data_IF_195292476676
#
_entry.id   IF_195292476676
#
_cell.length_a   1.000
_cell.length_b   1.000
_cell.length_c   1.000
_cell.angle_alpha   90.00
_cell.angle_beta   90.00
_cell.angle_gamma   90.00
#
_symmetry.space_group_name_H-M   'P 1'
#
loop_
_entity.id
_entity.type
_entity.pdbx_description
1 polymer ?
#
# COMPACT_ATOMS: atom_id res chain seq x y z
N UNK A 1 -1.38 -17.26 3.72
CA UNK A 1 -0.98 -16.60 2.47
C UNK A 1 -1.34 -16.95 0.99
N UNK A 2 -1.00 -18.78 0.94
CA UNK A 2 -1.41 -19.52 0.01
C UNK A 2 -3.18 -19.80 -0.03
N UNK A 3 -3.32 -19.70 0.67
CA UNK A 3 -4.98 -20.10 0.63
C UNK A 3 -5.76 -18.76 -0.06
N UNK A 4 -5.32 -17.62 0.50
CA UNK A 4 -5.48 -16.49 -0.18
C UNK A 4 -5.60 -16.25 -1.40
N UNK A 5 -3.93 -16.61 -1.62
CA UNK A 5 -3.50 -16.67 -3.48
C UNK A 5 -4.61 -17.28 -4.22
N UNK A 6 -4.93 -18.43 -3.98
CA UNK A 6 -5.33 -20.20 -4.18
C UNK A 6 -7.33 -18.95 -4.17
N UNK A 7 -7.46 -18.92 -3.32
CA UNK A 7 -9.08 -18.07 -3.47
C UNK A 7 -9.14 -16.64 -4.28
N UNK A 8 -7.67 -16.04 -4.22
CA UNK A 8 -8.07 -14.93 -5.55
C UNK A 8 -7.86 -15.18 -7.20
N UNK A 9 -7.12 -16.22 -7.33
CA UNK A 9 -6.67 -16.05 -8.66
C UNK A 9 -7.46 -16.92 -9.50
N UNK A 10 -8.22 -17.46 -8.84
CA UNK A 10 -9.79 -17.76 -10.02
C UNK A 10 -10.35 -16.59 -10.62
N UNK A 11 -10.09 -15.40 -10.02
CA UNK A 11 -11.16 -14.26 -10.07
C UNK A 11 -10.28 -13.54 -11.10
N UNK A 12 -8.92 -13.78 -11.44
CA UNK A 12 -7.96 -12.64 -12.08
C UNK A 12 -7.58 -11.52 -10.70
N UNK A 13 -7.51 -11.58 -9.76
CA UNK A 13 -7.82 -10.56 -8.39
C UNK A 13 -6.34 -11.20 -8.02
N UNK A 14 -4.85 -9.72 -8.07
CA UNK A 14 -3.83 -9.79 -7.72
C UNK A 14 -3.42 -9.74 -6.89
N UNK A 15 -2.39 -10.49 -6.19
CA UNK A 15 -1.95 -10.27 -4.46
C UNK A 15 -1.17 -9.46 -4.13
N UNK A 16 -1.37 -8.40 -4.05
CA UNK A 16 -0.07 -7.72 -2.93
C UNK A 16 0.32 -7.36 -1.77
N UNK A 17 1.27 -7.14 -1.65
CA UNK A 17 1.78 -7.19 -0.01
C UNK A 17 1.75 -5.55 0.67
N UNK A 18 1.84 -5.32 1.54
CA UNK A 18 2.09 -4.32 2.14
C UNK A 18 3.13 -4.48 3.54
N UNK A 19 3.94 -3.93 3.67
CA UNK A 19 5.12 -4.17 4.33
C UNK A 19 5.37 -2.96 5.54
N UNK A 20 5.39 -2.41 6.32
CA UNK A 20 5.43 -2.07 7.78
C UNK A 20 6.99 -2.07 8.00
N UNK A 21 8.17 -1.11 7.66
CA UNK A 21 9.53 -1.53 7.74
C UNK A 21 9.75 -1.17 9.15
N UNK A 22 9.29 -0.59 10.15
CA UNK A 22 9.29 0.53 11.37
C UNK A 22 8.65 -0.23 12.44
N UNK A 23 7.89 -1.37 12.21
CA UNK A 23 6.89 -2.29 12.99
C UNK A 23 5.91 -1.62 13.80
N UNK A 24 5.25 0.00 13.24
CA UNK A 24 4.74 1.01 14.27
C UNK A 24 4.70 0.76 15.26
N UNK A 25 3.88 0.00 15.98
CA UNK A 25 3.96 0.34 17.35
C UNK A 25 4.59 -1.33 18.18
N UNK A 26 5.25 -2.15 17.76
CA UNK A 26 5.36 -3.38 17.85
C UNK A 26 6.91 -3.20 18.30
N UNK A 27 6.77 -3.11 19.65
CA UNK A 27 8.19 -2.74 20.48
C UNK A 27 8.98 -4.22 20.47
N UNK A 28 8.38 -5.04 20.75
CA UNK A 28 9.37 -6.47 20.57
C UNK A 28 10.01 -6.71 18.65
N UNK A 29 9.19 -6.19 17.51
CA UNK A 29 9.69 -5.79 16.18
C UNK A 29 10.91 -4.98 16.03
N UNK A 30 10.64 -3.90 16.67
CA UNK A 30 11.55 -2.65 16.82
C UNK A 30 12.67 -2.74 17.66
N UNK A 31 12.85 -3.49 18.61
CA UNK A 31 14.13 -4.16 19.47
C UNK A 31 14.86 -5.27 18.83
N UNK A 32 14.02 -5.98 18.04
CA UNK A 32 14.56 -6.97 17.41
C UNK A 32 15.50 -6.36 16.10
N UNK A 33 14.56 -5.99 15.19
CA UNK A 33 15.06 -5.04 14.13
C UNK A 33 16.26 -3.93 14.05
N UNK A 34 16.54 -3.52 15.47
CA UNK A 34 16.95 -2.25 16.08
C UNK A 34 16.50 -0.83 15.18
N UNK A 35 15.30 -0.78 14.75
CA UNK A 35 14.65 0.02 14.21
C UNK A 35 14.93 1.67 14.62
N UNK A 36 15.05 2.04 16.26
CA UNK A 36 15.57 2.96 17.12
C UNK A 36 17.03 3.55 16.95
N UNK A 37 17.72 2.35 17.12
CA UNK A 37 19.08 1.94 17.77
C UNK A 37 20.50 2.14 16.87
N UNK A 38 19.69 1.36 15.84
CA UNK A 38 20.98 0.91 14.79
C UNK A 38 20.33 1.13 13.56
N UNK A 39 20.28 2.14 12.99
CA UNK A 39 19.67 2.06 11.41
C UNK A 39 20.07 1.83 10.60
N UNK A 40 21.17 1.27 9.93
CA UNK A 40 21.94 0.71 8.92
C UNK A 40 22.01 -0.77 9.55
N UNK A 41 21.82 -1.66 10.45
CA UNK A 41 21.43 -2.89 10.75
C UNK A 41 19.52 -2.92 10.84
N UNK A 42 19.10 -1.82 10.80
CA UNK A 42 17.34 -2.15 10.74
C UNK A 42 17.25 -2.27 9.12
N UNK A 43 18.25 -1.66 8.82
CA UNK A 43 17.82 -0.98 7.30
C UNK A 43 18.04 -2.85 6.50
N UNK A 44 19.30 -3.62 6.61
CA UNK A 44 20.05 -4.40 6.63
C UNK A 44 18.71 -5.82 6.75
N UNK A 45 18.00 -5.51 7.74
CA UNK A 45 17.29 -6.43 8.46
C UNK A 45 15.68 -6.84 7.20
N UNK A 46 15.30 -5.26 7.48
CA UNK A 46 14.09 -5.06 6.15
C UNK A 46 14.70 -5.86 4.57
N UNK A 47 15.95 -5.05 4.15
CA UNK A 47 16.12 -6.09 2.79
C UNK A 47 16.19 -7.48 3.13
N UNK A 48 16.90 -7.79 4.17
CA UNK A 48 16.48 -9.99 4.17
C UNK A 48 15.53 -10.11 4.19
N UNK A 49 14.34 -9.17 5.34
CA UNK A 49 13.05 -10.20 5.36
C UNK A 49 12.31 -10.04 4.00
N UNK A 50 12.22 -8.94 3.56
CA UNK A 50 11.67 -8.71 1.89
C UNK A 50 12.44 -9.61 0.97
N UNK A 51 13.18 -9.60 1.15
CA UNK A 51 14.26 -11.01 0.03
C UNK A 51 13.45 -12.12 0.65
N UNK A 52 13.55 -12.57 2.14
CA UNK A 52 13.04 -14.08 2.28
C UNK A 52 11.62 -14.19 1.80
N UNK A 53 10.58 -12.74 2.07
CA UNK A 53 9.26 -13.43 1.99
C UNK A 53 8.79 -13.49 0.67
N UNK A 54 9.37 -12.04 -0.88
CA UNK A 54 10.20 -12.58 -1.95
C UNK A 54 10.07 -14.25 -2.47
N UNK A 55 11.12 -14.64 -1.97
CA UNK A 55 11.69 -15.69 -2.56
C UNK A 55 10.60 -17.04 -2.03
N UNK A 56 9.84 -16.81 -0.50
CA UNK A 56 8.99 -17.97 -0.31
C UNK A 56 8.04 -18.15 -1.38
N UNK A 57 7.48 -16.96 -1.75
CA UNK A 57 6.08 -16.91 -2.36
C UNK A 57 6.26 -16.79 -3.41
N UNK A 58 7.34 -15.76 -3.92
CA UNK A 58 7.85 -15.78 -5.35
C UNK A 58 6.56 -15.21 -6.30
N UNK A 59 5.77 -15.79 -7.60
CA UNK A 59 5.10 -15.31 -8.42
C UNK A 59 3.81 -15.48 -7.88
N UNK A 60 3.64 -15.56 -6.81
CA UNK A 60 2.43 -15.72 -5.85
C UNK A 60 2.03 -13.83 -5.35
N UNK A 61 3.53 -13.25 -5.45
CA UNK A 61 3.43 -11.70 -5.11
C UNK A 61 3.40 -11.00 -6.47
N UNK A 62 2.29 -10.32 -6.35
CA UNK A 62 2.12 -9.53 -7.70
C UNK A 62 2.67 -7.95 -7.83
N UNK A 63 2.74 -7.31 -6.35
CA UNK A 63 3.13 -6.11 -5.93
C UNK A 63 3.68 -6.00 -4.15
N UNK A 64 4.22 -4.63 -4.40
CA UNK A 64 4.07 -4.46 -2.51
C UNK A 64 4.15 -3.08 -2.21
N UNK A 65 3.24 -2.61 -1.23
CA UNK A 65 3.67 -0.68 -0.72
C UNK A 65 4.30 -1.20 0.40
N UNK A 66 4.84 -0.31 0.42
CA UNK A 66 6.34 -0.46 1.78
C UNK A 66 5.50 0.83 2.34
N UNK A 67 5.34 0.95 3.23
CA UNK A 67 4.92 1.81 4.55
C UNK A 67 6.61 2.45 5.26
N UNK A 68 6.02 3.43 6.43
CA UNK A 68 7.05 4.14 7.04
C UNK A 68 8.62 4.40 6.40
N UNK A 69 8.73 5.00 4.76
CA UNK A 69 10.21 4.89 4.37
C UNK A 69 9.92 6.75 4.71
N UNK A 70 8.79 7.74 5.24
CA UNK A 70 8.70 8.49 5.80
C UNK A 70 9.86 8.72 6.60
N UNK A 71 9.93 7.37 7.64
CA UNK A 71 10.69 7.58 8.67
C UNK A 71 12.46 7.25 8.32
N UNK A 72 12.22 6.55 7.34
CA UNK A 72 13.71 6.62 6.85
C UNK A 72 14.28 8.26 5.94
N UNK A 73 12.90 8.91 5.66
CA UNK A 73 13.25 9.92 4.93
C UNK A 73 13.49 11.55 6.23
N UNK A 74 12.71 10.73 7.72
CA UNK A 74 13.78 11.36 8.68
C UNK A 74 15.28 11.22 9.01
N UNK A 75 15.39 10.36 8.26
CA UNK A 75 17.02 9.31 8.11
C UNK A 75 17.93 10.29 7.86
N UNK A 76 17.64 11.16 6.86
CA UNK A 76 18.03 12.01 6.26
C UNK A 76 18.96 13.15 7.46
N UNK A 77 18.17 13.71 8.23
CA UNK A 77 18.43 14.39 9.71
C UNK A 77 19.19 13.69 10.30
N UNK A 78 19.41 12.33 10.39
CA UNK A 78 20.38 11.33 10.93
C UNK A 78 21.02 11.01 10.37
N UNK A 79 21.70 11.40 8.97
CA UNK A 79 22.75 10.50 8.31
C UNK A 79 22.31 9.26 7.66
N UNK A 80 21.17 8.23 8.10
CA UNK A 80 20.92 7.48 7.61
C UNK A 80 20.03 7.15 6.71
N UNK A 81 20.39 6.34 5.35
CA UNK A 81 19.83 6.36 4.17
C UNK A 81 19.47 4.93 3.90
N UNK A 82 18.52 4.41 3.57
CA UNK A 82 17.98 3.27 2.89
C UNK A 82 18.61 3.27 1.62
N UNK A 83 19.14 2.36 1.14
CA UNK A 83 19.41 1.86 -0.45
C UNK A 83 18.08 1.23 -1.23
N UNK A 84 17.21 2.42 -1.50
CA UNK A 84 15.73 1.65 -1.90
C UNK A 84 16.01 1.43 -2.97
N UNK A 85 17.11 1.09 -3.84
CA UNK A 85 17.25 0.13 -4.85
C UNK A 85 17.90 -1.06 -4.44
N UNK A 86 18.24 -1.57 -3.73
CA UNK A 86 18.49 -2.76 -2.63
C UNK A 86 17.55 -2.95 -2.06
N UNK A 87 16.59 -2.23 -1.46
CA UNK A 87 15.63 -2.81 -1.10
C UNK A 87 14.36 -2.93 -2.08
N UNK A 88 14.27 -2.48 -3.70
CA UNK A 88 13.88 -2.72 -4.90
C UNK A 88 13.81 -4.21 -5.10
N UNK A 89 15.19 -4.12 -5.36
CA UNK A 89 15.85 -5.66 -5.58
C UNK A 89 15.14 -6.97 -4.55
N UNK A 90 15.24 -6.61 -3.29
CA UNK A 90 15.02 -7.96 -2.40
C UNK A 90 13.01 -7.89 -2.79
N UNK A 91 13.12 -6.95 -2.75
CA UNK A 91 11.60 -7.06 -2.90
C UNK A 91 11.11 -7.88 -4.31
N UNK A 92 11.57 -7.59 -5.44
CA UNK A 92 11.38 -8.48 -6.77
C UNK A 92 12.54 -9.66 -6.51
N UNK A 93 13.14 -9.77 -5.49
CA UNK A 93 13.85 -11.83 -5.54
C UNK A 93 13.00 -12.65 -5.84
N UNK A 94 12.22 -13.12 -5.39
CA UNK A 94 11.29 -13.86 -6.24
C UNK A 94 10.13 -13.57 -7.62
N UNK A 95 10.11 -12.27 -7.60
CA UNK A 95 9.22 -12.09 -8.62
C UNK A 95 9.43 -10.54 -9.08
N UNK A 96 10.54 -10.93 -10.48
CA UNK A 96 11.12 -9.63 -11.12
C UNK A 96 9.84 -8.98 -11.68
N UNK A 97 9.11 -9.23 -11.80
CA UNK A 97 7.79 -8.61 -12.67
C UNK A 97 6.57 -7.95 -11.25
N UNK A 98 6.74 -7.97 -10.20
CA UNK A 98 6.73 -7.27 -8.97
C UNK A 98 6.49 -5.97 -9.42
N UNK A 99 5.23 -5.34 -9.16
CA UNK A 99 5.63 -3.70 -8.73
C UNK A 99 5.73 -3.23 -7.59
N UNK A 100 6.30 -2.03 -7.12
CA UNK A 100 6.48 -1.47 -6.13
C UNK A 100 6.61 -0.30 -5.75
N UNK A 101 5.97 0.35 -4.94
CA UNK A 101 5.43 1.67 -4.31
C UNK A 101 6.39 1.64 -2.40
N UNK A 102 6.80 3.04 -3.09
CA UNK A 102 7.56 3.19 -1.64
C UNK A 102 6.51 4.54 -1.17
N UNK A 103 5.95 4.77 0.11
CA UNK A 103 5.54 5.61 1.08
C UNK A 103 6.83 6.38 1.38
N UNK A 104 7.03 7.62 1.07
CA UNK A 104 7.92 8.32 1.58
C UNK A 104 7.56 9.14 2.36
N UNK A 105 6.43 9.90 2.89
CA UNK A 105 6.02 11.01 3.12
C UNK A 105 4.22 11.03 3.81
N UNK A 106 4.16 9.81 3.52
CA UNK A 106 2.49 9.76 4.00
C UNK A 106 1.50 10.80 3.38
N UNK A 107 0.33 11.39 3.61
CA UNK A 107 -0.57 12.03 3.34
C UNK A 107 0.12 13.36 1.99
N UNK A 108 1.12 13.60 3.04
CA UNK A 108 1.04 15.48 2.82
C UNK A 108 1.98 15.69 1.72
N UNK A 109 2.42 15.05 0.39
CA UNK A 109 3.21 15.00 -0.61
C UNK A 109 2.76 14.07 -1.77
N UNK A 110 2.07 14.41 -2.56
CA UNK A 110 1.14 13.67 -3.82
C UNK A 110 1.96 14.14 -4.82
N UNK A 111 2.86 14.96 -4.94
CA UNK A 111 3.84 15.30 -6.58
C UNK A 111 4.93 15.20 -6.12
N UNK A 112 6.31 14.37 -4.97
CA UNK A 112 7.35 14.38 -5.01
C UNK A 112 7.18 13.28 -5.65
N UNK A 113 8.53 13.39 -6.67
CA UNK A 113 9.20 12.38 -7.82
C UNK A 113 10.19 11.49 -6.69
N UNK A 114 9.96 11.13 -5.43
CA UNK A 114 11.30 11.02 -4.43
C UNK A 114 10.90 9.70 -5.02
N UNK A 115 9.88 8.72 -5.11
CA UNK A 115 10.10 7.61 -6.16
C UNK A 115 10.49 6.88 -7.67
N UNK A 116 10.80 8.04 -8.33
CA UNK A 116 11.08 7.96 -9.66
C UNK A 116 12.40 7.21 -9.85
N UNK A 117 12.04 6.05 -10.86
CA UNK A 117 13.05 4.96 -11.47
C UNK A 117 13.48 3.75 -9.96
N UNK A 118 12.67 3.81 -8.66
CA UNK A 118 12.86 3.14 -7.51
C UNK A 118 11.20 2.41 -7.64
N UNK A 119 9.90 3.46 -7.46
CA UNK A 119 8.78 2.77 -7.43
C UNK A 119 8.08 2.70 -8.54
N UNK A 120 7.29 1.81 -9.23
CA UNK A 120 6.41 1.91 -10.20
C UNK A 120 4.87 2.76 -10.10
N UNK A 121 4.58 2.73 -9.12
CA UNK A 121 3.32 3.70 -8.97
C UNK A 121 3.89 4.69 -7.60
N UNK A 122 2.81 4.81 -7.32
CA UNK A 122 2.85 6.26 -6.33
C UNK A 122 2.19 5.79 -4.74
N UNK A 123 2.68 6.10 -3.68
CA UNK A 123 1.94 4.90 -2.72
C UNK A 123 1.05 5.85 -2.54
N UNK A 124 0.41 6.88 -2.50
CA UNK A 124 -0.82 7.75 -3.19
C UNK A 124 -1.89 8.00 -1.43
N UNK A 125 -1.08 7.82 -0.30
CA UNK A 125 -2.52 7.53 0.46
C UNK A 125 -2.83 9.08 1.20
N UNK A 126 -3.78 9.17 0.25
CA UNK A 126 -4.74 10.44 0.74
C UNK A 126 -5.57 10.34 2.09
N UNK A 127 -6.32 9.37 2.24
CA UNK A 127 -7.46 9.15 2.81
C UNK A 127 -8.94 9.66 2.85
N UNK A 128 -8.73 10.66 1.78
CA UNK A 128 -9.94 11.12 0.74
C UNK A 128 -10.15 10.90 -0.54
N UNK A 129 -11.70 11.36 -0.61
CA UNK A 129 -11.54 10.84 -2.22
C UNK A 129 -11.78 12.64 -3.20
N UNK A 130 -10.71 13.46 -2.71
CA UNK A 130 -10.55 14.54 -3.05
C UNK A 130 -9.74 14.74 -4.70
N UNK A 131 -8.92 13.85 -4.74
CA UNK A 131 -8.05 14.27 -6.15
C UNK A 131 -8.11 13.41 -7.47
N UNK A 132 -8.06 13.82 -8.33
CA UNK A 132 -7.87 13.48 -9.63
C UNK A 132 -7.11 13.12 -10.94
N UNK A 133 -6.89 11.82 -11.22
CA UNK A 133 -5.16 12.00 -12.22
C UNK A 133 -5.47 12.72 -13.51
N UNK A 134 -4.75 13.73 -13.94
CA UNK A 134 -4.61 14.15 -14.91
C UNK A 134 -3.17 13.82 -15.80
N UNK A 135 -3.67 12.73 -16.13
CA UNK A 135 -3.21 11.18 -16.93
C UNK A 135 -2.76 10.44 -16.27
N UNK A 136 -2.32 9.07 -16.92
CA UNK A 136 -1.77 7.87 -16.35
C UNK A 136 -0.81 7.67 -15.45
N UNK A 137 0.43 8.73 -15.88
CA UNK A 137 1.17 9.04 -14.95
C UNK A 137 1.17 10.49 -14.03
N UNK A 138 1.89 10.20 -12.92
CA UNK A 138 2.13 12.11 -11.96
C UNK A 138 3.18 12.56 -12.54
N UNK A 139 2.61 13.90 -12.55
CA UNK A 139 3.38 15.09 -12.86
C UNK A 139 4.56 14.74 -14.38
N UNK A 140 6.01 14.89 -14.48
CA UNK A 140 6.79 14.71 -15.44
C UNK A 140 7.73 13.45 -15.40
N UNK A 141 6.80 12.69 -14.18
CA UNK A 141 7.30 11.29 -14.13
C UNK A 141 6.46 10.13 -14.65
N UNK A 142 7.13 9.04 -14.91
CA UNK A 142 6.76 7.49 -15.12
C UNK A 142 6.21 6.88 -13.82
N UNK A 143 5.87 7.33 -12.81
CA UNK A 143 4.83 6.81 -11.72
C UNK A 143 3.42 6.57 -12.12
N UNK A 144 3.07 5.39 -11.87
CA UNK A 144 1.36 5.42 -12.12
C UNK A 144 0.60 6.34 -10.97
N UNK A 145 -0.32 6.99 -11.55
CA UNK A 145 -1.20 7.66 -10.22
C UNK A 145 -1.53 6.71 -9.71
N UNK A 146 -2.23 6.97 -8.60
CA UNK A 146 -2.38 6.09 -7.52
C UNK A 146 -2.91 6.88 -6.21
N UNK A 147 -4.07 6.85 -6.46
CA UNK A 147 -4.54 7.07 -4.48
C UNK A 147 -5.25 5.75 -3.59
N UNK A 148 -4.76 5.63 -2.83
CA UNK A 148 -5.42 4.80 -1.52
C UNK A 148 -6.22 5.60 -0.18
N UNK A 149 -7.92 5.15 -0.30
CA UNK A 149 -8.17 6.17 0.48
C UNK A 149 -9.28 5.08 1.66
N UNK A 150 -9.39 5.39 2.76
CA UNK A 150 -10.32 4.56 3.60
C UNK A 150 -11.76 4.46 3.43
N UNK A 151 -12.36 3.26 3.68
CA UNK A 151 -13.54 2.98 3.05
C UNK A 151 -14.40 3.51 4.46
N UNK A 152 -14.55 3.48 5.28
CA UNK A 152 -14.99 3.73 6.45
C UNK A 152 -13.98 4.47 7.50
N UNK A 153 -13.89 4.65 8.39
CA UNK A 153 -12.97 5.73 9.46
C UNK A 153 -11.71 5.58 9.56
N UNK A 154 -11.49 4.53 9.54
CA UNK A 154 -9.55 3.87 9.22
C UNK A 154 -9.72 2.80 9.22
N UNK A 155 -8.24 2.56 8.81
CA UNK A 155 -7.30 1.11 8.43
C UNK A 155 -8.01 0.01 8.93
N UNK A 156 -8.44 -0.10 10.17
CA UNK A 156 -8.68 -1.00 11.12
C UNK A 156 -9.76 -0.89 12.00
N UNK A 157 -10.41 -1.78 12.26
CA UNK A 157 -11.61 -1.84 13.46
C UNK A 157 -10.99 -2.52 14.94
N UNK A 158 -10.79 -1.64 15.81
CA UNK A 158 -10.54 -2.36 17.26
C UNK A 158 -11.44 -2.74 17.95
N UNK A 159 -12.88 -2.75 17.65
CA UNK A 159 -13.78 -2.46 18.45
C UNK A 159 -15.22 -3.17 17.43
N UNK A 160 -16.03 -3.81 18.03
CA UNK A 160 -17.21 -4.51 17.14
C UNK A 160 -18.02 -3.01 17.48
N UNK A 161 -18.81 -2.89 16.22
CA UNK A 161 -19.43 -0.95 16.49
C UNK A 161 -20.28 -1.12 14.73
N UNK A 162 -20.42 -0.54 13.97
CA UNK A 162 -21.76 -0.09 13.09
C UNK A 162 -21.04 0.96 12.17
N UNK A 163 -19.68 0.52 12.03
CA UNK A 163 -18.79 1.25 10.90
C UNK A 163 -19.78 1.43 9.38
N UNK A 164 -19.78 2.70 9.12
CA UNK A 164 -20.40 2.82 7.37
C UNK A 164 -19.34 3.41 6.56
N UNK A 165 -19.15 2.99 5.39
CA UNK A 165 -18.98 3.91 4.43
C UNK A 165 -19.06 5.65 4.38
N UNK A 166 -18.08 6.26 4.66
CA UNK A 166 -18.12 7.66 4.70
C UNK A 166 -18.51 8.16 3.30
N UNK A 167 -18.60 7.73 1.92
CA UNK A 167 -19.43 8.37 1.20
C UNK A 167 -20.73 7.61 0.72
N UNK A 168 -21.37 7.66 0.14
CA UNK A 168 -22.14 7.30 -1.00
C UNK A 168 -21.79 6.52 -1.69
N UNK A 169 -22.78 5.60 -2.25
CA UNK A 169 -22.21 4.49 -3.35
C UNK A 169 -21.91 5.28 -4.89
N UNK A 170 -23.34 6.38 -5.24
CA UNK A 170 -22.63 7.28 -5.91
C UNK A 170 -21.18 8.30 -5.69
N UNK A 171 -21.41 8.81 -4.83
CA UNK A 171 -20.03 9.31 -4.56
C UNK A 171 -18.79 8.73 -5.08
N UNK A 172 -18.59 7.40 -4.69
CA UNK A 172 -17.84 6.59 -4.50
C UNK A 172 -17.53 5.97 -6.41
N UNK A 173 -18.50 5.72 -6.74
CA UNK A 173 -19.01 5.28 -7.74
C UNK A 173 -18.27 6.36 -8.90
N UNK A 174 -18.39 7.30 -9.12
CA UNK A 174 -18.08 8.70 -9.84
C UNK A 174 -16.90 8.93 -9.54
N UNK A 175 -16.06 8.82 -8.67
CA UNK A 175 -14.83 8.95 -8.26
C UNK A 175 -13.90 7.94 -8.70
N UNK A 176 -14.55 6.92 -9.04
CA UNK A 176 -13.65 5.55 -9.48
C UNK A 176 -13.70 5.65 -10.87
N UNK A 177 -14.55 5.90 -11.57
CA UNK A 177 -15.08 6.54 -13.17
C UNK A 177 -14.07 7.77 -13.45
N UNK A 178 -13.93 8.82 -12.78
CA UNK A 178 -13.15 9.78 -13.12
C UNK A 178 -11.83 9.89 -13.09
N UNK A 179 -11.06 8.53 -12.13
CA UNK A 179 -9.99 8.48 -11.73
C UNK A 179 -9.70 7.43 -12.73
N UNK A 180 -10.49 6.46 -13.43
CA UNK A 180 -10.29 5.50 -14.59
C UNK A 180 -10.36 5.87 -16.15
N UNK A 181 -11.27 7.07 -15.69
CA UNK A 181 -11.13 7.93 -17.31
C UNK A 181 -9.61 8.80 -17.34
N UNK A 182 -9.67 9.10 -15.86
CA UNK A 182 -7.83 9.87 -16.55
C UNK A 182 -6.84 9.16 -16.19
N UNK A 183 -6.57 7.66 -16.05
CA UNK A 183 -5.68 6.46 -16.50
C UNK A 183 -4.93 6.32 -14.83
N UNK A 184 -5.63 6.78 -13.81
CA UNK A 184 -5.58 6.92 -12.25
C UNK A 184 -5.92 5.01 -12.05
N UNK A 185 -5.16 4.95 -11.12
CA UNK A 185 -5.70 3.68 -10.30
C UNK A 185 -6.58 3.93 -8.74
N UNK A 186 -7.58 3.42 -8.34
CA UNK A 186 -8.22 3.76 -6.95
C UNK A 186 -7.83 2.26 -6.21
N UNK A 187 -7.36 2.57 -4.91
CA UNK A 187 -7.08 1.16 -3.88
C UNK A 187 -7.92 2.39 -2.43
N UNK A 188 -9.52 1.01 -2.41
CA UNK A 188 -10.31 1.65 -1.30
C UNK A 188 -10.12 0.62 -0.20
N UNK A 189 -9.61 1.21 0.63
CA UNK A 189 -9.22 0.03 1.94
C UNK A 189 -10.40 -0.09 3.04
N UNK A 190 -10.27 -1.28 3.37
CA UNK A 190 -11.76 -1.99 3.71
C UNK A 190 -10.96 -2.54 5.02
N UNK A 191 -11.53 -1.66 6.08
CA UNK A 191 -10.92 -1.75 7.94
C UNK A 191 -11.77 -3.70 7.92
N UNK A 192 -10.91 -4.08 8.11
CA UNK A 192 -11.21 -5.71 8.91
C UNK A 192 -11.11 -5.29 10.28
N UNK A 193 -12.04 -6.15 10.93
CA UNK A 193 -11.83 -6.56 12.21
C UNK A 193 -11.36 -7.84 12.72
N UNK A 194 -10.40 -7.52 14.13
CA UNK A 194 -9.17 -8.77 14.23
C UNK A 194 -9.77 -10.31 14.25
N UNK A 195 -11.23 -10.69 14.33
CA UNK A 195 -11.85 -11.84 13.94
C UNK A 195 -11.65 -12.20 11.98
N UNK A 196 -11.48 -10.74 11.33
CA UNK A 196 -11.10 -11.42 9.59
C UNK A 196 -12.61 -11.30 9.08
N UNK A 197 -13.65 -10.72 9.76
CA UNK A 197 -14.59 -9.62 8.60
C UNK A 197 -14.61 -8.01 8.41
N UNK A 198 -15.73 -7.96 7.87
CA UNK A 198 -15.63 -7.02 7.84
C UNK A 198 -16.74 -6.48 8.08
N UNK A 199 -17.59 -5.18 8.46
CA UNK A 199 -18.98 -4.15 8.78
C UNK A 199 -19.77 -4.48 7.75
N UNK A 200 -20.91 -5.28 7.96
CA UNK A 200 -21.77 -5.45 6.83
C UNK A 200 -22.25 -4.37 6.03
N UNK A 201 -22.33 -3.02 6.37
CA UNK A 201 -22.65 -1.63 5.74
C UNK A 201 -21.36 -1.52 4.41
N UNK A 202 -20.37 -1.94 4.61
CA UNK A 202 -19.01 -1.45 3.78
C UNK A 202 -19.06 -3.11 2.74
N UNK A 203 -19.45 -4.26 3.44
CA UNK A 203 -19.48 -5.02 2.65
C UNK A 203 -20.98 -5.23 1.62
N UNK A 204 -21.82 -4.47 1.80
CA UNK A 204 -22.97 -3.86 1.01
C UNK A 204 -22.68 -2.61 -0.15
N UNK A 205 -21.84 -2.36 0.14
CA UNK A 205 -21.08 -0.77 -0.83
C UNK A 205 -19.79 -1.37 -1.70
N UNK A 206 -19.30 -2.15 -1.19
CA UNK A 206 -18.61 -3.46 -1.97
C UNK A 206 -19.32 -4.13 -2.82
N UNK A 207 -20.28 -4.91 -2.77
CA UNK A 207 -21.05 -5.59 -3.38
C UNK A 207 -21.90 -4.74 -4.83
N UNK A 208 -22.70 -3.58 -4.01
CA UNK A 208 -23.10 -2.71 -5.05
C UNK A 208 -22.11 -2.21 -6.03
N UNK A 209 -20.97 -1.42 -5.51
CA UNK A 209 -19.83 -1.32 -6.56
C UNK A 209 -19.05 -2.52 -7.47
N UNK A 210 -19.27 -3.67 -7.23
CA UNK A 210 -18.58 -4.42 -8.09
C UNK A 210 -20.02 -4.68 -8.83
N UNK A 211 -21.32 -4.81 -8.68
CA UNK A 211 -22.21 -4.99 -9.69
C UNK A 211 -22.38 -4.15 -10.81
N UNK A 212 -21.70 -2.41 -10.03
CA UNK A 212 -21.50 -1.58 -11.40
C UNK A 212 -20.27 -1.10 -11.99
N UNK A 213 -19.51 -1.99 -11.67
CA UNK A 213 -18.02 -1.95 -13.03
C UNK A 213 -17.57 -2.86 -13.20
N UNK A 214 -18.25 -3.97 -12.95
CA UNK A 214 -18.39 -5.03 -13.57
C UNK A 214 -18.47 -5.14 -15.58
#
# INVERSE_FOLDING_TARGET
MNELYEALEPHGIKLMFYFNGDGCTDKPWQEATKTYTDRPVHAEYCYQIAEAISKKYGNKIHGWWIDCCYVAGLCHEYGLSYDFNRFANALRAGNPNSIVAFNFKGIEEWDCDWGRGISDYQAGEDNYITRYPNGRFSGEGDLQWFCLCWMDDFWVHEKEGEPKPRYSNEEVLEYINKVRAGGGVFAYNVAPYQEGHIAPKTAEQLKWLGEKLS
#
